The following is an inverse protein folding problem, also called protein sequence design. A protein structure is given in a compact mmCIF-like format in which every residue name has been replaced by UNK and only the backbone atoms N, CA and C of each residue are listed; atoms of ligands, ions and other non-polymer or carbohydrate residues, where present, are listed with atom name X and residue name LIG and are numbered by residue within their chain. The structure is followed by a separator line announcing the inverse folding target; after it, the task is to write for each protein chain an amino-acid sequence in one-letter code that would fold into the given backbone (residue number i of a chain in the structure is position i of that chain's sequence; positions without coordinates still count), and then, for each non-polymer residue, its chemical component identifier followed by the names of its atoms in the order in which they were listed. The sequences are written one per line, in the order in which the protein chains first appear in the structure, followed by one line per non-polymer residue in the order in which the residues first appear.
data_IF_842005991030
#
_entry.id   IF_842005991030
#
_cell.length_a   1.000
_cell.length_b   1.000
_cell.length_c   1.000
_cell.angle_alpha   90.00
_cell.angle_beta   90.00
_cell.angle_gamma   90.00
#
_symmetry.space_group_name_H-M   'P 1'
#
loop_
_entity.id
_entity.type
_entity.pdbx_description
1 polymer ?
#
# COMPACT_ATOMS: atom_id res chain seq x y z
N UNK A 1 -18.10 10.34 6.34
CA UNK A 1 -17.66 11.88 5.80
C UNK A 1 -16.80 11.68 4.95
N UNK A 2 -16.28 12.16 3.82
CA UNK A 2 -15.77 11.60 3.13
C UNK A 2 -14.20 13.20 2.81
N UNK A 3 -14.55 14.33 4.11
CA UNK A 3 -13.92 14.76 4.38
C UNK A 3 -12.79 14.49 5.41
N UNK A 4 -13.43 13.78 6.42
CA UNK A 4 -12.50 13.95 7.91
C UNK A 4 -11.92 12.27 7.67
N UNK A 5 -12.05 11.80 6.89
CA UNK A 5 -10.96 10.60 6.64
C UNK A 5 -9.81 10.73 5.65
N UNK A 6 -8.61 10.17 5.70
CA UNK A 6 -7.73 10.00 4.68
C UNK A 6 -7.94 8.58 3.15
N UNK A 7 -7.77 9.10 2.07
CA UNK A 7 -8.28 8.09 1.17
C UNK A 7 -7.42 6.65 1.29
N UNK A 8 -7.96 5.78 1.71
CA UNK A 8 -6.73 4.63 1.53
C UNK A 8 -6.65 3.85 0.65
N UNK A 9 -5.59 3.30 -0.05
CA UNK A 9 -5.95 2.49 -0.96
C UNK A 9 -6.26 0.87 -0.77
N UNK A 10 -7.00 0.46 -1.01
CA UNK A 10 -7.99 -1.11 -1.20
C UNK A 10 -6.85 -1.85 -1.60
N UNK A 11 -7.39 -3.53 -1.15
CA UNK A 11 -6.32 -4.09 -1.19
C UNK A 11 -5.69 -4.77 -2.43
N UNK A 12 -6.75 -4.97 -3.41
CA UNK A 12 -5.80 -4.87 -4.63
C UNK A 12 -5.07 -3.76 -5.41
N UNK A 13 -5.28 -2.22 -4.80
CA UNK A 13 -4.12 -1.69 -5.33
C UNK A 13 -3.04 -1.76 -4.32
N UNK A 14 -2.80 -1.99 -3.38
CA UNK A 14 -1.92 -2.48 -2.40
C UNK A 14 -1.19 -3.93 -2.99
N UNK A 15 -1.37 -4.64 -2.95
CA UNK A 15 -1.13 -5.51 -3.95
C UNK A 15 -0.53 -5.57 -5.42
N UNK A 16 -1.38 -4.93 -6.19
CA UNK A 16 -0.48 -4.01 -7.75
C UNK A 16 0.79 -3.42 -7.16
N UNK A 17 0.64 -2.59 -5.63
CA UNK A 17 1.96 -1.61 -5.50
C UNK A 17 2.98 -2.58 -5.54
N UNK A 18 2.65 -3.59 -4.33
CA UNK A 18 3.58 -4.81 -3.62
C UNK A 18 4.43 -5.49 -5.03
N UNK A 19 3.69 -5.41 -6.00
CA UNK A 19 4.61 -6.03 -7.46
C UNK A 19 5.63 -5.80 -7.65
N UNK A 20 5.50 -4.11 -7.40
CA UNK A 20 6.84 -3.87 -8.08
C UNK A 20 7.60 -3.22 -6.77
N UNK A 21 7.72 -3.34 -5.56
CA UNK A 21 8.28 -3.17 -4.30
C UNK A 21 7.09 -2.79 -3.19
N UNK A 22 8.58 -2.53 -2.14
CA UNK A 22 7.71 -2.72 -0.90
C UNK A 22 7.87 -1.12 0.26
N UNK A 23 9.28 -0.97 -0.63
CA UNK A 23 9.97 0.27 0.38
C UNK A 23 9.58 1.96 -0.73
N UNK A 24 8.56 1.96 -1.09
CA UNK A 24 8.28 3.01 -1.84
C UNK A 24 6.85 3.95 -0.67
N UNK A 25 6.60 5.26 -0.60
CA UNK A 25 5.46 5.89 -0.20
C UNK A 25 4.60 6.10 -0.74
N UNK A 26 3.31 6.27 0.05
CA UNK A 26 1.83 5.74 -0.10
C UNK A 26 1.45 6.98 0.30
N UNK A 27 1.01 8.91 -0.45
CA UNK A 27 0.19 9.53 0.14
C UNK A 27 -0.58 9.41 0.50
N UNK A 28 -1.77 9.27 1.48
CA UNK A 28 -3.33 9.36 1.75
C UNK A 28 -3.45 10.28 1.93
N UNK A 29 -4.20 11.49 1.30
CA UNK A 29 -4.96 12.60 1.27
C UNK A 29 -6.19 12.61 1.62
N UNK A 30 -6.25 13.82 2.21
CA UNK A 30 -7.70 14.90 2.53
C UNK A 30 -7.84 15.88 1.33
N UNK A 31 -9.14 16.14 1.30
CA UNK A 31 -9.53 17.30 0.52
C UNK A 31 -8.65 18.90 1.08
N UNK A 32 -8.38 19.00 2.21
CA UNK A 32 -7.69 19.87 3.02
C UNK A 32 -6.40 20.36 2.62
N UNK A 33 -5.70 19.03 1.88
CA UNK A 33 -4.56 19.04 1.33
C UNK A 33 -3.72 18.28 2.73
N UNK A 34 -3.87 18.30 3.71
CA UNK A 34 -3.14 17.28 4.54
C UNK A 34 -3.26 15.74 3.90
N UNK A 35 -2.40 15.15 4.44
CA UNK A 35 -2.09 13.22 4.40
C UNK A 35 -1.54 12.94 5.44
N UNK A 36 -1.64 11.48 5.31
CA UNK A 36 -0.44 10.44 6.00
C UNK A 36 0.22 9.85 5.42
N UNK A 37 1.56 9.56 5.24
CA UNK A 37 2.73 8.55 4.71
C UNK A 37 2.68 7.19 5.27
N UNK A 38 2.70 6.47 4.35
CA UNK A 38 3.03 4.85 4.44
C UNK A 38 3.83 4.42 3.61
N UNK A 39 4.53 3.58 4.19
CA UNK A 39 5.15 2.75 2.70
C UNK A 39 4.17 1.27 2.48
N UNK A 40 4.29 0.99 1.38
CA UNK A 40 3.58 -0.43 0.41
C UNK A 40 3.95 -1.77 1.62
N UNK A 41 5.20 -1.73 2.36
CA UNK A 41 5.16 -2.73 3.53
C UNK A 41 4.52 -2.29 4.18
N UNK A 42 4.00 -0.95 5.03
CA UNK A 42 3.18 -1.12 6.39
C UNK A 42 1.84 -1.18 6.57
N UNK A 43 1.48 -1.10 4.56
CA UNK A 43 0.10 -1.56 4.47
C UNK A 43 -0.44 -2.26 3.77
N UNK A 44 0.55 -3.05 3.26
CA UNK A 44 0.25 -4.67 3.34
C UNK A 44 0.89 -5.67 3.74
N UNK A 45 1.36 -5.83 5.21
CA UNK A 45 2.61 -6.71 6.05
C UNK A 45 2.08 -7.77 5.57
N UNK A 46 3.34 -8.60 5.49
CA UNK A 46 3.43 -10.15 5.34
C UNK A 46 2.67 -10.22 3.94
N UNK A 47 2.90 -9.74 3.09
CA UNK A 47 2.03 -9.80 1.20
C UNK A 47 2.47 -10.86 1.11
N UNK A 48 1.78 -11.88 0.27
CA UNK A 48 2.13 -12.35 -0.87
C UNK A 48 2.93 -11.55 -1.44
N UNK A 49 3.58 -12.48 -2.33
CA UNK A 49 4.45 -11.85 -3.75
C UNK A 49 5.27 -12.58 -4.62
N UNK A 50 5.85 -12.41 -5.65
CA UNK A 50 6.99 -12.85 -6.57
C UNK A 50 8.06 -14.24 -5.59
N UNK A 51 8.16 -13.86 -4.42
CA UNK A 51 8.67 -14.90 -3.62
C UNK A 51 8.06 -16.39 -3.12
N UNK A 52 6.46 -16.23 -2.89
CA UNK A 52 6.20 -17.25 -2.42
C UNK A 52 5.56 -17.87 -4.01
N UNK A 53 6.13 -17.91 -4.78
CA UNK A 53 5.79 -18.32 -6.46
C UNK A 53 7.60 -19.39 -6.76
N UNK A 54 8.56 -18.81 -5.94
CA UNK A 54 9.81 -19.49 -6.08
C UNK A 54 9.33 -21.26 -5.62
N UNK A 55 9.61 -21.73 -6.25
CA UNK A 55 9.45 -22.98 -5.87
C UNK A 55 11.23 -23.18 -5.19
N UNK A 56 11.00 -24.28 -3.88
CA UNK A 56 12.21 -24.35 -3.32
C UNK A 56 12.66 -25.75 -4.21
N UNK A 57 14.24 -25.25 -4.75
CA UNK A 57 14.87 -25.67 -5.42
C UNK A 57 15.82 -26.63 -4.79
#
# INVERSE_FOLDING_TARGET
DLQEEFISPCGACRQVMREFGTDWAVYMTKPDGTFVVRTVQELLPASFGPEDLQKIQ
#
